data_IF_347408187409
#
_entry.id   IF_347408187409
#
_cell.length_a   1.000
_cell.length_b   1.000
_cell.length_c   1.000
_cell.angle_alpha   90.00
_cell.angle_beta   90.00
_cell.angle_gamma   90.00
#
_symmetry.space_group_name_H-M   'P 1'
#
loop_
_entity.id
_entity.type
_entity.pdbx_description
1 polymer ?
#
# COMPACT_ATOMS: atom_id res chain seq x y z
N UNK A 1 3.23 -19.76 -3.23
CA UNK A 1 2.04 -19.72 -2.93
C UNK A 1 0.98 -20.65 -4.06
N UNK A 2 -0.21 -21.59 -4.15
CA UNK A 2 -0.35 -22.43 -4.93
C UNK A 2 -1.39 -21.26 -6.03
N UNK A 3 -1.10 -21.79 -7.01
CA UNK A 3 -2.14 -20.47 -7.94
C UNK A 3 -3.52 -20.70 -8.40
N UNK A 4 -3.76 -21.99 -7.47
CA UNK A 4 -5.45 -22.15 -7.76
C UNK A 4 -6.22 -21.79 -6.33
N UNK A 5 -5.63 -21.11 -5.22
CA UNK A 5 -6.53 -20.58 -4.35
C UNK A 5 -6.98 -19.19 -5.10
N UNK A 6 -8.18 -18.84 -4.98
CA UNK A 6 -8.93 -17.65 -5.52
C UNK A 6 -8.39 -16.13 -4.99
N UNK A 7 -7.80 -16.54 -4.55
CA UNK A 7 -6.92 -14.66 -3.58
C UNK A 7 -5.19 -14.67 -4.02
N UNK A 8 -4.72 -15.91 -4.94
CA UNK A 8 -3.63 -15.69 -5.12
C UNK A 8 -3.31 -15.34 -6.91
N UNK A 9 -3.61 -14.53 -6.97
CA UNK A 9 -3.45 -14.24 -8.61
C UNK A 9 -2.15 -13.71 -8.81
N UNK A 10 -0.87 -14.08 -9.33
CA UNK A 10 0.43 -13.75 -9.64
C UNK A 10 0.47 -12.42 -10.63
N UNK A 11 0.60 -11.45 -10.94
CA UNK A 11 1.37 -10.55 -11.57
C UNK A 11 2.76 -10.69 -11.96
N UNK A 12 2.74 -10.52 -13.43
CA UNK A 12 4.36 -10.73 -14.21
C UNK A 12 4.28 -10.12 -14.97
N UNK A 13 5.53 -9.15 -14.69
CA UNK A 13 6.04 -8.08 -14.98
C UNK A 13 6.53 -7.75 -16.35
N UNK A 14 6.87 -6.81 -17.06
CA UNK A 14 7.59 -6.95 -18.83
C UNK A 14 8.91 -7.36 -18.75
N UNK A 15 9.53 -7.20 -17.29
CA UNK A 15 10.66 -8.18 -16.91
C UNK A 15 10.96 -9.50 -16.64
N UNK A 16 9.92 -9.87 -16.15
CA UNK A 16 9.78 -11.54 -16.27
C UNK A 16 9.42 -12.04 -14.23
N UNK A 17 9.65 -10.40 -13.43
CA UNK A 17 9.14 -10.57 -12.10
C UNK A 17 7.80 -10.91 -11.55
N UNK A 18 7.73 -12.02 -10.66
CA UNK A 18 6.74 -12.38 -10.05
C UNK A 18 5.88 -11.56 -9.11
N UNK A 19 5.28 -11.05 -8.93
CA UNK A 19 4.41 -10.01 -7.78
C UNK A 19 2.80 -10.12 -7.78
N UNK A 20 2.29 -9.44 -6.75
CA UNK A 20 1.12 -9.25 -6.27
C UNK A 20 0.46 -8.73 -7.35
N UNK A 21 -0.77 -9.50 -7.37
CA UNK A 21 -1.60 -8.79 -8.57
C UNK A 21 -2.28 -7.26 -8.83
N UNK A 22 -2.04 -6.18 -7.67
CA UNK A 22 -2.41 -4.95 -7.62
C UNK A 22 -1.34 -4.42 -8.51
N UNK A 23 -0.24 -4.65 -8.66
CA UNK A 23 0.99 -4.23 -9.08
C UNK A 23 0.70 -3.89 -10.96
N UNK A 24 -0.44 -5.07 -11.31
CA UNK A 24 -0.88 -5.18 -12.70
C UNK A 24 -2.20 -3.81 -12.95
N UNK A 25 -2.61 -3.76 -11.63
CA UNK A 25 -3.64 -2.52 -11.69
C UNK A 25 -2.87 -1.17 -11.77
N UNK A 26 -1.85 -1.06 -10.65
CA UNK A 26 -0.95 0.25 -10.70
C UNK A 26 -0.42 0.23 -12.69
N UNK A 27 -0.05 -0.73 -13.23
CA UNK A 27 0.50 -0.66 -14.42
C UNK A 27 -0.54 0.01 -14.96
N UNK A 28 -1.96 -0.45 -15.22
CA UNK A 28 -2.74 -0.25 -16.16
C UNK A 28 -3.69 0.84 -15.76
N UNK A 29 -3.30 1.59 -14.70
CA UNK A 29 -4.23 2.88 -14.43
C UNK A 29 -2.90 3.95 -14.38
N UNK A 30 -1.64 3.83 -14.34
CA UNK A 30 -0.20 4.77 -14.60
C UNK A 30 0.25 4.63 -15.81
N UNK A 31 -0.08 3.41 -16.75
CA UNK A 31 0.36 3.17 -17.87
C UNK A 31 1.89 3.55 -17.86
N UNK A 32 2.84 3.16 -16.82
CA UNK A 32 3.81 2.90 -16.40
C UNK A 32 4.23 1.55 -16.19
N UNK A 33 5.68 0.70 -16.67
CA UNK A 33 5.97 -0.56 -16.11
C UNK A 33 6.84 -0.23 -14.89
N UNK A 34 6.28 -1.17 -14.12
CA UNK A 34 6.67 -1.74 -13.09
C UNK A 34 7.94 -2.67 -12.77
N UNK A 35 8.66 -2.76 -12.11
CA UNK A 35 9.50 -3.73 -11.53
C UNK A 35 9.22 -4.43 -9.99
N UNK A 36 10.20 -5.55 -9.72
CA UNK A 36 10.74 -5.80 -8.30
C UNK A 36 10.90 -4.96 -7.66
N UNK A 37 11.29 -4.10 -7.68
CA UNK A 37 11.26 -2.72 -6.45
C UNK A 37 10.81 -1.86 -6.47
N UNK A 38 8.94 -2.65 -7.16
CA UNK A 38 7.36 -1.49 -6.67
C UNK A 38 6.79 -3.09 -5.82
N UNK A 39 7.19 -4.12 -5.44
CA UNK A 39 7.10 -4.91 -4.74
C UNK A 39 7.82 -5.37 -3.60
N UNK A 40 7.44 -4.04 -2.48
CA UNK A 40 8.55 -4.69 -1.16
C UNK A 40 7.71 -4.67 -0.12
N UNK A 41 8.49 -6.10 0.60
CA UNK A 41 8.25 -5.91 2.00
C UNK A 41 8.51 -5.02 2.98
N UNK A 42 7.92 -5.13 3.91
CA UNK A 42 7.89 -4.10 5.00
C UNK A 42 9.21 -3.77 5.25
N UNK A 43 10.67 -4.73 6.14
CA UNK A 43 11.85 -4.33 6.10
C UNK A 43 12.81 -4.38 4.72
N UNK A 44 12.35 -4.04 3.73
CA UNK A 44 13.13 -2.90 2.72
C UNK A 44 12.38 -1.40 2.52
N UNK A 45 11.19 -1.41 3.25
CA UNK A 45 9.84 -0.45 2.75
C UNK A 45 11.17 1.22 2.81
N UNK A 46 11.43 0.90 4.06
CA UNK A 46 12.21 2.74 4.58
C UNK A 46 13.28 3.15 3.55
N UNK A 47 14.28 1.96 3.47
CA UNK A 47 15.42 2.16 2.86
C UNK A 47 15.05 2.63 1.38
N UNK A 48 13.85 1.88 0.94
CA UNK A 48 13.89 2.34 -0.49
C UNK A 48 13.17 3.54 -0.75
N UNK A 49 12.36 3.84 0.20
CA UNK A 49 11.20 5.33 0.06
C UNK A 49 12.61 6.47 0.03
N UNK A 50 13.14 6.28 1.39
CA UNK A 50 14.67 7.43 1.15
C UNK A 50 15.45 7.33 0.22
N UNK A 51 15.73 5.84 -0.28
CA UNK A 51 16.67 5.91 -1.78
C UNK A 51 16.12 6.82 -2.95
N UNK A 52 14.33 6.53 -3.15
CA UNK A 52 13.76 6.90 -3.90
C UNK A 52 13.96 8.12 -4.02
N UNK A 53 13.22 9.14 -2.65
CA UNK A 53 13.52 10.67 -2.30
C UNK A 53 14.87 11.44 -2.82
N UNK A 54 16.47 10.44 -2.01
CA UNK A 54 17.08 11.17 -2.02
C UNK A 54 18.22 10.94 -3.43
N UNK A 55 17.77 10.22 -4.32
CA UNK A 55 18.51 9.85 -5.47
C UNK A 55 17.53 10.42 -6.68
N UNK A 56 16.85 11.05 -6.29
CA UNK A 56 15.77 11.96 -7.67
C UNK A 56 15.05 10.62 -8.32
N UNK A 57 13.82 10.08 -7.98
CA UNK A 57 13.26 9.19 -8.73
C UNK A 57 12.80 9.90 -9.96
N UNK A 58 12.41 9.20 -11.24
CA UNK A 58 11.82 10.03 -12.16
C UNK A 58 10.35 10.43 -12.32
N UNK A 59 9.91 9.85 -10.98
CA UNK A 59 8.49 10.02 -10.57
C UNK A 59 8.12 11.19 -9.25
N UNK A 60 7.85 12.13 -9.89
CA UNK A 60 7.25 13.68 -8.81
C UNK A 60 6.56 12.60 -7.45
N UNK A 61 5.58 11.79 -7.38
CA UNK A 61 5.03 11.20 -6.44
C UNK A 61 5.03 9.95 -6.62
N UNK A 62 5.31 9.34 -4.90
CA UNK A 62 5.42 7.45 -5.08
C UNK A 62 4.05 7.66 -4.14
N UNK A 63 3.33 6.38 -5.06
CA UNK A 63 1.93 5.87 -3.67
C UNK A 63 2.70 4.96 -3.30
N UNK A 64 2.74 4.21 -2.14
CA UNK A 64 3.12 3.12 -1.28
C UNK A 64 1.54 2.45 -0.65
N UNK A 65 1.27 1.28 -0.67
CA UNK A 65 0.24 0.63 -0.41
C UNK A 65 0.88 -0.33 0.67
N UNK A 66 -0.05 -0.43 1.45
CA UNK A 66 -0.18 -1.68 2.59
C UNK A 66 -1.26 -2.34 2.66
N UNK A 67 -1.04 -3.76 2.06
CA UNK A 67 -2.27 -4.80 2.25
C UNK A 67 -3.00 -5.38 3.76
N UNK A 68 -2.12 -4.67 4.71
CA UNK A 68 -2.40 -5.24 5.69
C UNK A 68 -3.50 -4.63 6.22
N UNK A 69 -4.10 -4.67 7.07
CA UNK A 69 -5.56 -4.23 7.85
C UNK A 69 -5.23 -3.60 9.46
N UNK A 70 -5.67 -2.37 9.49
CA UNK A 70 -5.65 -2.01 10.89
C UNK A 70 -5.91 -2.63 11.88
N UNK A 71 -4.65 -3.25 13.09
CA UNK A 71 -4.63 -3.36 14.31
C UNK A 71 -3.77 -5.41 14.25
N UNK A 72 -3.75 -5.03 12.79
CA UNK A 72 -2.83 -6.05 12.73
C UNK A 72 -1.09 -5.72 12.84
N UNK A 73 -0.58 -7.02 13.31
CA UNK A 73 0.92 -6.91 13.48
C UNK A 73 2.12 -6.19 12.85
N UNK A 74 0.93 -6.73 10.89
CA UNK A 74 2.49 -6.34 10.23
C UNK A 74 2.09 -4.98 10.24
N UNK A 75 1.03 -3.89 10.72
CA UNK A 75 0.47 -2.67 10.04
C UNK A 75 1.41 -2.48 10.75
N UNK A 76 1.87 -2.45 12.13
CA UNK A 76 2.66 -1.79 13.28
C UNK A 76 4.47 -1.48 12.46
N UNK A 77 4.95 -2.29 11.41
CA UNK A 77 5.87 -2.11 11.11
C UNK A 77 5.78 -0.88 9.96
N UNK A 78 5.24 -0.85 9.37
CA UNK A 78 4.64 -0.14 8.16
C UNK A 78 4.34 1.21 8.74
N UNK A 79 3.51 1.06 9.76
CA UNK A 79 3.16 2.80 10.16
C UNK A 79 4.65 3.45 10.72
N UNK A 80 5.37 2.86 11.65
CA UNK A 80 6.41 2.91 12.25
C UNK A 80 7.51 3.05 11.00
N UNK A 81 7.57 2.52 10.06
CA UNK A 81 7.99 3.21 8.92
C UNK A 81 7.71 4.47 8.22
N UNK A 82 6.26 4.70 7.99
CA UNK A 82 5.74 6.07 7.30
C UNK A 82 5.88 6.75 7.94
N UNK A 83 5.95 6.99 9.45
CA UNK A 83 6.04 7.48 10.51
C UNK A 83 7.21 8.36 10.23
N UNK A 84 9.01 7.50 10.18
CA UNK A 84 9.81 7.91 9.97
C UNK A 84 10.46 8.68 8.76
N UNK A 85 9.44 8.04 7.46
CA UNK A 85 9.83 8.68 6.63
C UNK A 85 9.07 10.21 6.20
N UNK A 86 7.63 10.46 6.92
CA UNK A 86 7.28 11.76 7.05
C UNK A 86 8.21 12.41 8.02
N UNK A 87 8.68 12.18 9.07
CA UNK A 87 10.07 13.11 9.79
C UNK A 87 11.26 13.55 9.58
N UNK A 88 11.46 12.91 8.17
CA UNK A 88 12.49 13.23 7.11
C UNK A 88 12.08 13.93 5.97
N UNK A 89 11.04 13.63 5.49
CA UNK A 89 10.91 14.17 3.81
C UNK A 89 10.01 15.72 4.54
N UNK A 90 9.46 15.93 5.95
CA UNK A 90 8.33 16.82 5.90
C UNK A 90 7.64 16.55 5.92
N UNK A 91 6.36 17.56 6.66
CA UNK A 91 4.71 16.86 6.55
C UNK A 91 4.74 17.70 5.12
N UNK A 92 4.87 18.20 4.25
CA UNK A 92 4.15 19.05 3.07
C UNK A 92 4.91 17.95 1.82
N UNK A 93 5.86 16.80 2.20
CA UNK A 93 6.05 15.52 1.23
C UNK A 93 5.48 14.25 1.39
N UNK A 94 4.88 14.33 2.41
CA UNK A 94 4.55 13.27 2.97
C UNK A 94 2.54 13.03 3.32
N UNK A 95 2.02 12.28 2.96
CA UNK A 95 0.49 12.18 2.95
C UNK A 95 -0.24 10.57 3.29
N UNK A 96 -0.81 10.60 4.31
CA UNK A 96 -1.02 9.23 4.59
C UNK A 96 -2.88 9.36 4.25
N UNK A 97 -3.34 8.50 4.04
CA UNK A 97 -4.96 7.71 3.23
C UNK A 97 -4.94 6.73 3.81
N UNK A 98 -5.98 6.74 4.96
CA UNK A 98 -6.45 5.12 5.80
C UNK A 98 -7.88 5.61 4.62
N UNK A 99 -8.08 3.88 4.31
CA UNK A 99 -9.11 3.41 3.59
C UNK A 99 -10.07 2.74 4.63
N UNK A 100 -11.50 2.70 4.68
CA UNK A 100 -12.39 2.11 5.28
C UNK A 100 -13.32 1.89 4.88
N UNK A 101 -13.68 0.52 5.45
CA UNK A 101 -15.45 -0.08 4.86
C UNK A 101 -16.77 0.73 5.80
N UNK A 102 -17.20 1.23 5.15
CA UNK A 102 -18.80 2.00 5.73
C UNK A 102 -19.64 0.88 5.15
N UNK A 103 -20.55 0.10 6.37
CA UNK A 103 -21.00 -1.05 5.97
C UNK A 103 -22.10 -0.42 6.08
N UNK A 104 -23.53 -0.84 5.50
CA UNK A 104 -25.06 -0.88 5.72
C UNK A 104 -25.58 -2.08 5.87
N UNK A 105 -26.09 -1.87 7.19
CA UNK A 105 -27.33 -3.16 7.51
C UNK A 105 -28.47 -3.05 7.01
N UNK A 106 -28.54 -4.47 5.94
CA UNK A 106 -30.56 -4.45 5.72
C UNK A 106 -31.13 -4.94 6.46
N UNK A 107 -31.20 -5.32 7.79
CA UNK A 107 -31.80 -5.59 9.02
C UNK A 107 -32.38 -4.54 9.80
N UNK A 108 -31.72 -3.35 9.91
CA UNK A 108 -31.71 -1.75 10.16
C UNK A 108 -32.00 -1.36 9.26
N UNK A 109 -31.81 -1.12 8.20
CA UNK A 109 -31.82 -0.09 6.89
C UNK A 109 -30.85 1.20 7.02
N UNK A 110 -29.82 0.57 8.19
CA UNK A 110 -28.49 2.19 8.36
C UNK A 110 -27.29 1.54 7.80
N UNK A 111 -26.73 2.43 7.55
CA UNK A 111 -25.19 2.83 7.32
C UNK A 111 -24.48 2.79 8.79
N UNK A 112 -23.37 2.16 9.22
CA UNK A 112 -22.46 1.99 10.15
C UNK A 112 -20.73 2.68 9.74
N UNK A 113 -20.93 3.59 10.38
CA UNK A 113 -19.41 4.52 10.51
C UNK A 113 -19.01 4.13 11.72
N UNK A 114 -19.20 3.15 12.39
CA UNK A 114 -18.65 2.79 14.08
C UNK A 114 -17.22 1.93 13.20
N UNK A 115 -17.46 0.96 12.44
CA UNK A 115 -15.86 0.11 12.33
C UNK A 115 -14.86 1.52 11.68
N UNK A 116 -15.37 2.52 11.09
CA UNK A 116 -14.45 3.42 10.86
C UNK A 116 -13.39 4.39 11.59
N UNK A 117 -14.74 4.88 12.47
CA UNK A 117 -14.15 5.51 13.90
C UNK A 117 -13.14 4.85 14.03
N UNK A 118 -13.14 3.62 14.51
CA UNK A 118 -11.96 2.81 15.63
C UNK A 118 -10.86 2.34 14.29
N UNK A 119 -10.96 2.62 12.74
CA UNK A 119 -9.79 2.73 12.22
C UNK A 119 -8.58 3.52 12.28
N UNK A 120 -9.39 5.28 13.41
CA UNK A 120 -8.50 5.87 12.94
C UNK A 120 -7.35 6.38 14.39
N UNK A 121 -8.09 5.13 15.33
CA UNK A 121 -7.79 5.76 16.99
C UNK A 121 -6.64 5.04 17.30
#
# INVERSE_FOLDING_TARGET
MSPYQKECEVFVTSYGDESHFNLGHCERFTDEDLTRYSNITTRGLYQSLLKKERDGCKSEVIITESSATVDDIELLAFSETIRQVENETGPENANVVNTTLITYLYSVGEIKTKPSQNSIR
#
